data_IF_933147803938
#
_entry.id   IF_933147803938
#
_cell.length_a   1.000
_cell.length_b   1.000
_cell.length_c   1.000
_cell.angle_alpha   90.00
_cell.angle_beta   90.00
_cell.angle_gamma   90.00
#
_symmetry.space_group_name_H-M   'P 1'
#
loop_
_entity.id
_entity.type
_entity.pdbx_description
1 polymer ?
#
# COMPACT_ATOMS: atom_id res chain seq x y z
N UNK A 1 3.61 5.24 4.31
CA UNK A 1 3.41 6.77 3.70
C UNK A 1 1.92 7.72 4.54
N UNK A 2 2.33 8.76 5.10
CA UNK A 2 1.07 8.91 5.95
C UNK A 2 1.07 10.48 6.17
N UNK A 3 1.65 10.76 4.78
CA UNK A 3 1.52 12.55 5.20
C UNK A 3 0.43 13.50 4.22
N UNK A 4 -0.87 12.14 3.63
CA UNK A 4 -1.48 12.65 2.78
C UNK A 4 -2.96 13.30 3.26
N UNK A 5 -3.11 14.56 2.75
CA UNK A 5 -4.32 15.49 3.22
C UNK A 5 -5.72 15.19 3.28
N UNK A 6 -6.12 15.02 3.96
CA UNK A 6 -7.85 14.71 3.99
C UNK A 6 -8.82 15.66 3.29
N UNK A 7 -8.67 16.45 2.45
CA UNK A 7 -9.75 17.69 1.89
C UNK A 7 -10.33 16.64 1.29
N UNK A 8 -10.70 15.76 0.39
CA UNK A 8 -11.50 15.34 -0.24
C UNK A 8 -12.67 14.24 0.39
N UNK A 9 -12.55 14.24 1.83
CA UNK A 9 -12.89 13.03 2.59
C UNK A 9 -13.25 13.82 3.71
N UNK A 10 -13.54 15.01 4.10
CA UNK A 10 -14.16 16.17 5.25
C UNK A 10 -13.31 16.62 5.81
N UNK A 11 -12.65 17.44 5.02
CA UNK A 11 -11.15 18.29 5.93
C UNK A 11 -10.84 17.86 6.83
N UNK A 12 -9.53 17.26 6.67
CA UNK A 12 -8.46 16.78 7.88
C UNK A 12 -7.34 15.96 7.41
N UNK A 13 -7.01 14.94 8.23
CA UNK A 13 -5.18 14.51 7.87
C UNK A 13 -5.86 12.92 7.32
N UNK A 14 -6.18 12.90 5.84
CA UNK A 14 -6.44 11.42 5.31
C UNK A 14 -5.70 10.10 6.31
N UNK A 15 -4.48 10.14 6.80
CA UNK A 15 -4.52 8.90 7.45
C UNK A 15 -5.59 8.44 8.76
N UNK A 16 -5.77 9.72 9.38
CA UNK A 16 -6.78 9.92 10.41
C UNK A 16 -8.38 9.40 9.93
N UNK A 17 -8.95 9.66 8.78
CA UNK A 17 -9.66 9.25 8.14
C UNK A 17 -10.50 7.91 9.00
N UNK A 18 -11.59 8.00 9.53
CA UNK A 18 -12.00 6.75 9.91
C UNK A 18 -12.75 5.79 8.71
N UNK A 19 -12.16 4.94 8.56
CA UNK A 19 -13.55 3.48 8.51
C UNK A 19 -14.00 2.20 8.93
N UNK A 20 -15.12 2.78 9.14
CA UNK A 20 -15.90 1.93 9.96
C UNK A 20 -15.30 1.54 12.06
N UNK A 21 -15.12 3.24 11.64
CA UNK A 21 -14.81 3.58 13.32
C UNK A 21 -13.30 3.44 13.77
N UNK A 22 -12.69 2.83 12.77
CA UNK A 22 -10.70 2.87 13.22
C UNK A 22 -10.09 3.81 11.83
N UNK A 23 -9.45 4.32 11.96
CA UNK A 23 -8.18 5.18 11.56
C UNK A 23 -7.68 3.94 10.14
N UNK A 24 -7.71 4.88 8.93
CA UNK A 24 -6.83 4.53 8.26
C UNK A 24 -5.16 3.79 9.04
N UNK A 25 -4.71 4.56 9.41
CA UNK A 25 -3.27 4.71 9.43
C UNK A 25 -3.16 3.50 10.59
N UNK A 26 -3.90 3.50 11.14
CA UNK A 26 -4.22 2.33 12.59
C UNK A 26 -4.83 0.68 12.06
N UNK A 27 -5.35 0.57 11.05
CA UNK A 27 -5.26 -0.61 9.87
C UNK A 27 -4.58 -0.96 9.31
N UNK A 28 -4.02 0.03 8.80
CA UNK A 28 -2.27 -0.19 7.87
C UNK A 28 -1.40 -0.71 8.90
N UNK A 29 -1.10 -0.14 10.09
CA UNK A 29 -0.26 -0.69 11.09
C UNK A 29 -0.15 -2.65 11.75
N UNK A 30 -1.77 -2.22 11.53
CA UNK A 30 -2.55 -3.66 12.12
C UNK A 30 -2.33 -4.17 10.78
N UNK A 31 -2.54 -4.46 9.76
CA UNK A 31 -1.90 -5.40 8.80
C UNK A 31 -0.46 -5.74 8.65
N UNK A 32 0.31 -4.61 8.75
CA UNK A 32 2.05 -5.14 9.02
C UNK A 32 2.03 -5.40 10.29
N UNK A 33 1.49 -5.64 11.53
CA UNK A 33 1.48 -6.44 13.03
C UNK A 33 1.52 -7.78 12.52
N UNK A 34 0.43 -7.80 11.68
CA UNK A 34 0.09 -8.98 11.25
C UNK A 34 0.67 -10.04 10.18
N UNK A 35 1.87 -9.37 9.36
CA UNK A 35 2.45 -10.02 8.59
C UNK A 35 3.87 -10.11 8.93
N UNK A 36 5.25 -10.18 8.44
CA UNK A 36 6.42 -10.87 8.64
C UNK A 36 7.04 -9.40 8.09
N UNK A 37 6.46 -8.57 8.35
CA UNK A 37 7.42 -6.88 8.54
C UNK A 37 7.69 -6.64 10.00
N UNK A 38 9.02 -6.72 10.19
CA UNK A 38 9.25 -6.31 11.64
C UNK A 38 9.73 -4.93 11.91
N UNK A 39 9.78 -3.82 11.36
CA UNK A 39 10.41 -2.76 11.41
C UNK A 39 9.42 -1.65 10.30
N UNK A 40 8.60 -0.87 10.67
CA UNK A 40 7.94 0.29 10.33
C UNK A 40 8.19 1.62 9.93
N UNK A 41 8.91 1.89 9.02
CA UNK A 41 8.77 3.61 9.18
C UNK A 41 7.62 4.58 8.58
N UNK A 42 7.12 5.22 9.42
CA UNK A 42 6.27 6.22 9.52
C UNK A 42 6.25 7.81 8.81
N UNK A 43 6.51 7.51 7.82
CA UNK A 43 6.14 9.15 7.07
C UNK A 43 5.26 9.85 7.00
N UNK A 44 5.64 11.09 8.11
CA UNK A 44 4.54 12.06 8.27
C UNK A 44 4.96 13.13 7.79
N UNK A 45 4.13 14.01 7.29
CA UNK A 45 4.43 15.49 6.82
C UNK A 45 4.02 16.40 7.98
N UNK A 46 4.55 18.05 7.65
CA UNK A 46 3.37 19.00 8.26
C UNK A 46 2.16 19.40 8.39
N UNK A 47 1.16 18.72 6.83
CA UNK A 47 0.24 18.54 6.74
C UNK A 47 -0.52 17.61 7.50
N UNK A 48 0.34 16.58 8.05
CA UNK A 48 -0.68 15.51 9.11
C UNK A 48 -0.51 15.55 10.76
N UNK A 49 -0.05 16.65 11.48
CA UNK A 49 0.70 16.61 12.90
C UNK A 49 0.12 15.79 13.64
N UNK A 50 -1.48 15.68 13.50
CA UNK A 50 -2.35 14.86 14.54
C UNK A 50 -2.09 13.14 14.12
N UNK A 51 -1.50 13.21 13.30
CA UNK A 51 -1.16 11.26 12.60
C UNK A 51 0.11 11.50 13.45
N UNK A 52 1.15 12.41 13.40
CA UNK A 52 2.14 12.49 14.13
C UNK A 52 2.20 12.00 15.59
N UNK A 53 0.99 12.92 16.30
CA UNK A 53 1.09 12.63 17.52
C UNK A 53 0.25 10.93 17.68
N UNK A 54 -0.33 10.31 17.09
CA UNK A 54 -1.28 9.38 17.34
C UNK A 54 -0.26 8.30 17.16
N UNK A 55 1.19 8.21 16.18
CA UNK A 55 1.46 7.42 16.02
C UNK A 55 2.90 7.43 17.05
N UNK A 56 3.25 8.49 17.92
CA UNK A 56 4.00 8.58 19.15
C UNK A 56 3.24 8.02 20.02
N UNK A 57 2.04 8.15 20.35
CA UNK A 57 0.94 7.21 21.00
C UNK A 57 1.13 5.99 21.31
N UNK A 58 0.62 5.55 20.20
CA UNK A 58 0.86 3.81 19.34
C UNK A 58 2.38 3.38 19.87
N UNK A 59 2.78 3.78 19.15
CA UNK A 59 4.76 3.79 19.74
C UNK A 59 5.00 3.61 21.15
N UNK A 60 4.44 4.43 22.25
CA UNK A 60 4.92 4.46 23.44
C UNK A 60 3.26 3.38 24.57
N UNK A 61 2.28 2.97 23.85
CA UNK A 61 1.26 2.22 24.10
C UNK A 61 1.70 0.99 24.22
N UNK A 62 2.18 0.37 25.45
CA UNK A 62 2.49 -1.22 25.58
C UNK A 62 0.97 -1.82 25.57
N UNK A 63 0.36 -2.73 24.63
CA UNK A 63 -0.59 -3.19 24.78
C UNK A 63 -0.56 -4.89 26.02
N UNK A 64 -1.63 -4.60 26.73
CA UNK A 64 -1.79 -5.73 27.97
C UNK A 64 -2.23 -6.90 27.41
N UNK A 65 -2.21 -7.12 26.10
CA UNK A 65 -2.75 -8.23 25.99
C UNK A 65 -1.89 -8.97 24.72
N UNK A 66 -1.63 -10.02 24.82
CA UNK A 66 -0.96 -11.28 24.29
C UNK A 66 -1.07 -11.29 22.33
N UNK A 67 -1.26 -10.32 21.70
CA UNK A 67 -1.46 -10.29 20.20
C UNK A 67 0.40 -9.84 20.48
N UNK A 68 0.63 -10.73 18.54
CA UNK A 68 2.09 -10.88 18.31
C UNK A 68 2.75 -8.96 18.53
N UNK A 69 4.31 -9.06 19.23
CA UNK A 69 4.82 -8.28 19.44
C UNK A 69 4.40 -7.15 18.45
N UNK A 70 3.79 -5.73 17.57
CA UNK A 70 3.55 -5.16 16.89
C UNK A 70 5.03 -4.44 16.43
N UNK A 71 5.49 -3.84 14.76
CA UNK A 71 7.10 -4.02 14.42
C UNK A 71 7.64 -3.14 15.35
N UNK A 72 8.88 -2.79 14.85
CA UNK A 72 9.29 -1.35 15.53
C UNK A 72 9.04 0.04 14.68
N UNK A 73 8.06 0.33 15.88
CA UNK A 73 7.77 2.07 14.98
C UNK A 73 8.66 2.86 14.66
N UNK A 74 9.38 3.63 13.82
CA UNK A 74 9.96 5.06 13.34
C UNK A 74 9.06 6.06 13.10
N UNK A 75 9.17 6.83 13.35
CA UNK A 75 8.15 8.51 13.18
C UNK A 75 9.34 9.33 12.29
N UNK A 76 8.93 9.07 10.95
CA UNK A 76 9.79 9.93 10.11
C UNK A 76 9.00 11.14 9.44
N UNK A 77 9.56 12.68 9.71
CA UNK A 77 9.58 13.86 9.26
C UNK A 77 9.63 13.66 8.22
N UNK A 78 8.90 14.10 6.85
CA UNK A 78 9.44 14.42 5.29
C UNK A 78 8.82 15.67 5.15
N UNK A 79 9.58 16.06 3.95
CA UNK A 79 8.55 17.25 3.56
C UNK A 79 7.26 18.31 3.20
N UNK A 80 6.93 17.22 2.55
CA UNK A 80 5.12 17.00 2.27
C UNK A 80 4.91 17.66 0.56
N UNK A 81 5.97 17.52 -0.17
CA UNK A 81 5.97 18.15 -1.36
C UNK A 81 5.29 17.41 -2.52
N UNK A 82 5.16 16.25 -2.04
CA UNK A 82 4.37 14.93 -3.14
C UNK A 82 4.95 13.62 -2.81
N UNK A 83 4.38 12.98 -3.43
CA UNK A 83 4.32 11.30 -2.37
C UNK A 83 5.71 11.15 -2.78
N UNK A 84 6.48 11.10 -4.29
CA UNK A 84 8.02 10.28 -4.62
C UNK A 84 8.86 11.22 -3.86
N UNK A 85 8.51 13.03 -3.42
CA UNK A 85 9.92 13.36 -3.21
C UNK A 85 9.60 12.99 -1.07
N UNK A 86 8.63 12.59 -0.88
CA UNK A 86 8.35 12.09 0.45
C UNK A 86 8.60 10.39 0.53
N UNK A 87 8.76 10.10 -0.20
CA UNK A 87 9.27 8.36 -0.29
C UNK A 87 10.83 8.83 -0.29
N UNK A 88 11.46 9.48 -1.09
CA UNK A 88 13.06 9.61 -0.95
C UNK A 88 13.21 9.89 0.13
N UNK A 89 12.99 10.92 0.66
CA UNK A 89 12.99 11.34 2.04
C UNK A 89 12.70 10.40 3.22
N UNK A 90 12.17 9.90 3.45
CA UNK A 90 11.34 8.24 4.08
C UNK A 90 12.59 7.33 3.85
N UNK A 91 13.03 7.25 2.44
CA UNK A 91 14.18 6.13 2.32
C UNK A 91 15.46 6.35 2.85
N UNK A 92 15.95 7.61 2.84
CA UNK A 92 17.15 8.09 4.02
C UNK A 92 17.14 8.43 4.82
N UNK A 93 16.17 7.88 5.64
CA UNK A 93 15.87 7.88 6.90
C UNK A 93 16.42 6.78 7.67
N UNK A 94 16.56 5.61 6.92
CA UNK A 94 16.98 4.37 7.67
C UNK A 94 16.42 2.99 7.19
N UNK A 95 15.36 2.83 6.24
CA UNK A 95 15.08 1.10 5.72
C UNK A 95 16.04 1.19 4.57
N UNK A 96 16.53 -0.08 4.88
CA UNK A 96 17.40 -0.62 3.84
C UNK A 96 16.71 -1.37 2.66
N UNK A 97 17.34 -1.80 1.37
CA UNK A 97 16.80 -1.97 0.31
C UNK A 97 16.79 -4.17 0.46
N UNK A 98 15.78 -4.33 0.17
CA UNK A 98 14.47 -3.95 -0.41
C UNK A 98 13.23 -3.95 0.47
N UNK A 99 12.73 -2.53 0.40
CA UNK A 99 11.44 -2.68 1.56
C UNK A 99 10.31 -2.37 0.79
N UNK A 100 9.30 -2.24 2.12
CA UNK A 100 8.26 -2.26 1.36
C UNK A 100 7.49 -0.71 1.52
N UNK A 101 6.91 0.40 0.39
CA UNK A 101 6.37 1.46 0.53
C UNK A 101 4.85 0.72 0.52
N UNK A 102 4.46 1.37 1.13
CA UNK A 102 2.85 0.98 1.85
C UNK A 102 2.36 2.79 1.88
N UNK A 103 1.10 2.57 1.03
CA UNK A 103 0.18 3.77 1.34
C UNK A 103 -1.34 3.70 2.43
N UNK A 104 -1.28 4.26 3.24
CA UNK A 104 -2.17 3.96 4.25
C UNK A 104 -3.36 3.91 4.42
N UNK A 105 -4.09 4.13 2.82
CA UNK A 105 -5.21 4.94 2.18
C UNK A 105 -5.79 3.29 1.76
N UNK A 106 -5.20 2.26 2.25
CA UNK A 106 -5.67 0.57 1.80
C UNK A 106 -6.52 -0.04 2.94
N UNK A 107 -7.59 0.19 3.29
CA UNK A 107 -8.32 0.11 4.54
C UNK A 107 -9.05 -1.38 4.82
N UNK A 108 -8.91 -2.38 3.50
CA UNK A 108 -9.14 -3.57 3.60
C UNK A 108 -7.58 -4.15 3.58
N UNK A 109 -6.80 -3.82 3.70
CA UNK A 109 -5.61 -4.61 3.88
C UNK A 109 -4.94 -5.21 5.06
N UNK A 110 -4.85 -6.76 4.98
CA UNK A 110 -4.38 -7.88 5.73
C UNK A 110 -3.30 -8.21 6.19
N UNK A 111 -2.60 -8.77 6.49
CA UNK A 111 -1.02 -9.56 6.93
C UNK A 111 -1.24 -10.33 6.53
N UNK A 112 -1.71 -11.46 5.32
CA UNK A 112 -1.76 -12.39 4.92
C UNK A 112 -1.64 -11.10 2.90
N UNK A 113 -2.10 -10.42 2.44
CA UNK A 113 -2.18 -9.77 1.30
C UNK A 113 -0.32 -9.16 1.69
N UNK A 114 0.06 -8.57 2.77
CA UNK A 114 1.27 -7.68 2.61
C UNK A 114 2.23 -8.98 2.11
N UNK A 115 2.52 -9.95 3.15
CA UNK A 115 2.90 -11.48 2.78
C UNK A 115 2.71 -11.78 1.63
N UNK A 116 1.91 -12.03 0.75
CA UNK A 116 1.52 -12.27 -0.90
C UNK A 116 2.55 -11.53 -1.64
N UNK A 117 2.56 -10.13 -1.01
CA UNK A 117 3.39 -9.01 -1.88
C UNK A 117 4.88 -9.30 -1.62
N UNK A 118 5.20 -9.44 -0.61
CA UNK A 118 6.08 -10.07 -0.07
C UNK A 118 7.18 -11.20 -0.76
N UNK A 119 6.18 -12.34 -0.80
CA UNK A 119 6.36 -13.55 -1.81
C UNK A 119 6.39 -13.67 -3.03
N UNK A 120 5.97 -12.49 -3.55
CA UNK A 120 5.21 -12.50 -5.38
C UNK A 120 6.30 -11.73 -5.34
N UNK A 121 7.33 -10.69 -4.55
CA UNK A 121 8.36 -10.30 -4.83
C UNK A 121 9.97 -10.66 -4.77
N UNK A 122 9.78 -11.99 -3.72
CA UNK A 122 10.88 -12.81 -3.44
C UNK A 122 11.00 -14.24 -4.89
N UNK A 123 9.65 -14.26 -5.00
CA UNK A 123 9.83 -15.01 -6.53
C UNK A 123 9.95 -14.39 -8.19
N UNK A 124 10.23 -13.24 -7.88
CA UNK A 124 10.13 -12.20 -8.63
C UNK A 124 11.79 -12.07 -8.72
N UNK A 125 12.34 -12.40 -10.07
CA UNK A 125 13.89 -12.26 -10.48
C UNK A 125 14.47 -10.62 -10.53
N UNK A 126 13.60 -9.83 -9.72
CA UNK A 126 13.82 -8.13 -9.88
C UNK A 126 14.54 -7.90 -8.72
N UNK A 127 14.71 -6.18 -8.71
CA UNK A 127 15.21 -5.81 -7.62
C UNK A 127 14.00 -5.01 -6.92
N UNK A 128 12.82 -4.75 -7.54
CA UNK A 128 11.68 -3.76 -7.17
C UNK A 128 10.40 -4.72 -7.44
N UNK A 129 9.15 -4.63 -7.05
CA UNK A 129 7.97 -4.76 -7.24
C UNK A 129 7.19 -4.22 -7.26
N UNK A 130 6.25 -3.65 -8.32
CA UNK A 130 5.42 -3.06 -8.80
C UNK A 130 3.88 -3.86 -8.56
N UNK A 131 3.03 -3.29 -7.32
CA UNK A 131 1.36 -4.24 -7.41
C UNK A 131 0.78 -3.10 -8.20
N UNK A 132 0.06 -4.15 -8.73
CA UNK A 132 -0.69 -3.39 -10.17
C UNK A 132 -1.89 -4.02 -9.87
N UNK A 133 -3.44 -2.62 -9.63
CA UNK A 133 -4.96 -3.36 -10.01
C UNK A 133 -5.23 -3.09 -11.92
N UNK A 134 -6.28 -3.35 -12.38
CA UNK A 134 -7.04 -2.87 -13.79
C UNK A 134 -7.57 -1.99 -13.23
N UNK A 135 -7.63 -0.52 -13.83
CA UNK A 135 -8.69 0.93 -13.81
C UNK A 135 -9.78 0.27 -14.26
N UNK A 136 -10.31 -0.69 -15.05
CA UNK A 136 -11.84 -1.41 -15.10
C UNK A 136 -12.08 -1.92 -13.35
N UNK A 137 -11.03 -2.73 -12.74
CA UNK A 137 -11.47 -3.36 -11.74
C UNK A 137 -11.84 -2.07 -10.15
N UNK A 138 -11.31 -1.12 -10.58
CA UNK A 138 -11.69 0.10 -9.47
C UNK A 138 -13.22 0.76 -9.87
N UNK A 139 -13.33 0.72 -11.45
CA UNK A 139 -14.66 1.25 -11.81
C UNK A 139 -15.85 -0.15 -10.95
N UNK A 140 -15.55 -1.11 -11.40
CA UNK A 140 -16.58 -2.41 -10.89
C UNK A 140 -16.91 -2.26 -9.63
N UNK A 141 -15.71 -2.53 -9.15
CA UNK A 141 -15.91 -2.18 -7.32
C UNK A 141 -16.74 -0.99 -6.96
N UNK A 142 -17.01 -0.16 -7.83
CA UNK A 142 -17.39 1.68 -7.39
C UNK A 142 -16.35 2.41 -6.43
N UNK A 143 -15.14 1.94 -6.59
CA UNK A 143 -13.75 2.78 -5.96
C UNK A 143 -13.44 3.80 -7.15
N UNK A 144 -12.42 5.03 -6.26
CA UNK A 144 -12.02 5.77 -7.12
C UNK A 144 -11.15 5.69 -8.23
N UNK A 145 -11.21 5.79 -9.39
CA UNK A 145 -9.25 5.84 -9.86
C UNK A 145 -8.79 6.72 -9.97
N UNK A 146 -8.43 7.61 -8.89
CA UNK A 146 -7.65 9.09 -9.49
C UNK A 146 -6.28 8.66 -10.11
N UNK A 147 -6.38 9.65 -11.24
CA UNK A 147 -5.44 9.53 -12.13
C UNK A 147 -4.20 10.22 -11.61
N UNK A 148 -3.89 10.73 -10.46
CA UNK A 148 -2.64 11.64 -9.64
C UNK A 148 -1.78 10.70 -9.46
N UNK A 149 -1.97 9.43 -9.55
CA UNK A 149 -0.75 8.74 -9.36
C UNK A 149 -0.41 7.37 -10.58
N UNK A 150 -0.64 8.15 -11.68
CA UNK A 150 -0.64 7.40 -13.00
C UNK A 150 1.08 7.65 -12.91
N UNK A 151 1.80 6.78 -12.88
CA UNK A 151 3.49 7.09 -13.39
C UNK A 151 3.83 6.87 -15.02
N UNK A 152 4.41 7.64 -15.46
CA UNK A 152 4.96 7.18 -16.92
C UNK A 152 4.77 6.18 -17.79
N UNK A 153 5.88 5.41 -16.99
CA UNK A 153 5.85 3.88 -17.27
C UNK A 153 4.54 2.72 -16.92
N UNK A 154 3.14 3.39 -16.51
CA UNK A 154 2.62 2.74 -16.11
C UNK A 154 1.31 2.85 -17.41
N UNK A 155 0.92 1.26 -17.77
CA UNK A 155 -0.34 1.16 -19.06
C UNK A 155 -1.27 1.91 -18.45
N UNK A 156 -1.86 2.71 -19.88
CA UNK A 156 -3.04 3.18 -19.31
C UNK A 156 -3.70 2.33 -18.57
N UNK A 157 -4.22 0.90 -18.61
CA UNK A 157 -5.21 0.36 -18.03
C UNK A 157 -5.10 -0.18 -16.79
N UNK A 158 -3.71 0.60 -15.85
CA UNK A 158 -3.68 -0.04 -14.71
C UNK A 158 -3.08 0.93 -13.83
N UNK A 159 -3.72 0.58 -12.92
CA UNK A 159 -2.80 1.76 -11.68
C UNK A 159 -1.91 1.14 -10.34
N UNK A 160 -1.45 1.66 -9.90
CA UNK A 160 -0.87 1.32 -8.45
C UNK A 160 -1.80 0.86 -7.68
N UNK A 161 -1.43 0.06 -6.41
CA UNK A 161 -2.45 -0.75 -5.59
C UNK A 161 -1.96 0.46 -4.48
N UNK A 162 -0.81 0.84 -4.55
CA UNK A 162 -0.72 1.67 -2.94
C UNK A 162 0.16 0.76 -2.32
N UNK A 163 0.61 -0.22 -2.80
CA UNK A 163 1.85 -0.94 -1.86
C UNK A 163 2.71 -1.69 -2.84
N UNK A 164 4.08 -1.57 -2.49
CA UNK A 164 5.25 -1.79 -3.61
C UNK A 164 6.78 -2.23 -3.01
N UNK A 165 7.42 -3.01 -3.25
CA UNK A 165 8.60 -3.40 -2.88
C UNK A 165 9.78 -2.86 -3.64
N UNK A 166 10.08 -1.52 -3.39
CA UNK A 166 11.40 -0.87 -3.58
C UNK A 166 12.74 -1.64 -3.61
N UNK A 167 13.72 -1.67 -4.57
CA UNK A 167 14.76 -2.19 -4.64
C UNK A 167 15.62 -1.39 -4.26
N UNK A 168 16.15 -0.80 -5.21
CA UNK A 168 17.30 0.44 -4.99
C UNK A 168 17.00 1.38 -4.64
N UNK A 169 17.83 2.16 -3.51
CA UNK A 169 17.03 3.41 -2.78
C UNK A 169 17.47 4.62 -4.15
N UNK A 170 18.27 4.62 -5.31
CA UNK A 170 18.69 5.55 -6.11
C UNK A 170 17.62 5.00 -7.22
N UNK A 171 16.76 4.16 -7.54
CA UNK A 171 16.07 3.96 -8.20
C UNK A 171 16.53 3.09 -9.71
N UNK A 172 17.72 2.29 -9.53
CA UNK A 172 18.12 1.42 -10.10
C UNK A 172 17.87 0.21 -10.04
N UNK A 173 17.74 -0.79 -11.11
CA UNK A 173 17.94 -1.94 -10.77
C UNK A 173 16.66 -2.71 -11.69
N UNK A 174 16.06 -3.58 -11.85
CA UNK A 174 15.05 -4.06 -12.52
C UNK A 174 13.64 -4.14 -11.91
N UNK A 175 12.68 -3.71 -12.06
CA UNK A 175 11.49 -3.36 -11.80
C UNK A 175 10.16 -5.03 -12.29
N UNK A 176 9.93 -5.82 -11.57
CA UNK A 176 8.77 -7.04 -11.66
C UNK A 176 7.54 -6.03 -11.61
N UNK A 177 6.37 -6.21 -12.50
CA UNK A 177 5.15 -5.75 -12.26
C UNK A 177 3.99 -6.81 -12.04
N UNK A 178 3.22 -6.86 -10.50
CA UNK A 178 2.09 -7.77 -10.43
C UNK A 178 1.14 -7.05 -10.58
N UNK A 179 0.10 -7.71 -11.01
CA UNK A 179 -1.32 -7.83 -10.90
C UNK A 179 -2.50 -8.37 -10.49
N UNK A 180 -3.20 -7.69 -9.99
CA UNK A 180 -4.20 -8.57 -9.36
C UNK A 180 -6.03 -7.51 -9.10
N UNK A 181 -6.76 -8.78 -9.05
CA UNK A 181 -8.04 -7.88 -8.94
C UNK A 181 -8.48 -7.67 -7.12
N UNK A 182 -7.77 -8.51 -6.42
CA UNK A 182 -7.86 -8.37 -4.83
C UNK A 182 -8.75 -7.47 -4.86
N UNK A 183 -9.57 -7.13 -3.93
CA UNK A 183 -10.42 -5.60 -3.18
C UNK A 183 -9.28 -5.16 -2.18
N UNK A 184 -8.80 -6.02 -1.56
CA UNK A 184 -7.58 -5.59 -0.76
C UNK A 184 -6.26 -4.44 -1.22
N UNK A 185 -6.42 -4.89 -2.32
CA UNK A 185 -5.14 -4.31 -3.05
C UNK A 185 -6.06 -3.01 -4.38
N UNK A 186 -7.49 -2.86 -4.46
CA UNK A 186 -8.10 -2.31 -5.54
C UNK A 186 -8.52 -1.04 -4.74
N UNK A 187 -9.21 -1.23 -3.53
CA UNK A 187 -9.99 -0.41 -2.81
C UNK A 187 -9.18 0.82 -2.40
N UNK A 188 -8.64 1.94 -2.39
CA UNK A 188 -8.06 2.89 -2.20
C UNK A 188 -9.40 4.06 -1.62
N UNK A 189 -9.37 4.57 -0.47
CA UNK A 189 -10.17 5.29 0.31
C UNK A 189 -9.77 7.01 0.45
N UNK A 190 -10.30 7.52 -1.08
CA UNK A 190 -9.41 8.44 -1.52
C UNK A 190 -11.05 9.83 -1.85
N UNK A 191 -12.18 9.37 -1.53
CA UNK A 191 -13.18 9.56 -1.43
C UNK A 191 -14.28 9.22 -0.71
N UNK A 192 -15.10 10.09 -0.54
CA UNK A 192 -16.39 9.70 0.90
C UNK A 192 -17.37 8.09 -0.05
N UNK A 193 -17.39 7.99 -1.40
CA UNK A 193 -17.67 7.00 -2.00
C UNK A 193 -17.43 5.76 -1.64
N UNK A 194 -15.58 5.85 -1.68
CA UNK A 194 -14.42 4.37 -1.28
C UNK A 194 -14.69 4.37 -0.02
N UNK A 195 -14.68 5.24 1.20
CA UNK A 195 -15.23 4.70 2.58
C UNK A 195 -16.21 4.19 2.54
N UNK A 196 -17.16 4.53 1.83
CA UNK A 196 -18.91 3.70 2.01
C UNK A 196 -18.96 2.09 1.84
N UNK A 197 -18.25 2.46 0.06
CA UNK A 197 -17.56 1.07 -0.38
C UNK A 197 -16.82 0.37 0.71
N UNK A 198 -15.55 0.39 1.06
CA UNK A 198 -14.93 -0.23 2.27
C UNK A 198 -15.98 -0.73 3.29
N UNK A 199 -16.40 0.34 4.12
CA UNK A 199 -17.55 -0.15 5.33
C UNK A 199 -18.32 -1.25 5.18
N UNK A 200 -19.07 -1.40 4.06
CA UNK A 200 -20.11 -2.22 3.48
C UNK A 200 -19.18 -3.37 3.65
N UNK A 201 -17.78 -3.79 2.74
CA UNK A 201 -17.40 -5.16 2.81
C UNK A 201 -16.72 -5.32 4.02
N UNK A 202 -16.63 -4.50 4.77
CA UNK A 202 -15.70 -5.13 6.68
C UNK A 202 -16.86 -5.33 7.11
N UNK A 203 -18.39 -4.22 6.78
CA UNK A 203 -19.43 -4.85 7.31
C UNK A 203 -20.39 -6.29 7.09
N UNK A 204 -19.44 -7.01 5.71
CA UNK A 204 -20.03 -8.31 5.25
C UNK A 204 -21.11 -8.04 4.14
N UNK A 205 -21.68 -6.80 3.90
CA UNK A 205 -22.65 -6.65 3.27
C UNK A 205 -23.07 -7.51 1.81
N UNK A 206 -23.91 -8.61 2.08
CA UNK A 206 -24.13 -9.38 0.79
C UNK A 206 -24.40 -9.07 -0.87
N UNK A 207 -24.07 -7.35 -1.03
CA UNK A 207 -24.25 -6.96 -2.34
C UNK A 207 -23.03 -6.09 -2.11
N UNK A 208 -22.03 -6.31 -1.62
CA UNK A 208 -20.77 -5.93 -1.51
C UNK A 208 -20.03 -7.35 -1.96
N UNK A 209 -18.76 -6.61 -2.25
CA UNK A 209 -17.33 -7.73 -3.42
C UNK A 209 -17.07 -7.92 -1.31
N UNK A 210 -17.04 -9.62 -1.83
CA UNK A 210 -16.63 -10.93 -0.58
C UNK A 210 -14.74 -10.12 -0.63
N UNK A 211 -14.24 -10.39 0.49
CA UNK A 211 -12.62 -10.13 0.88
C UNK A 211 -12.17 -11.67 0.50
N UNK A 212 -11.38 -12.10 -0.15
CA UNK A 212 -10.71 -13.26 -0.70
C UNK A 212 -9.96 -13.61 0.97
N UNK A 213 -10.29 -15.20 1.61
CA UNK A 213 -9.49 -15.22 2.82
C UNK A 213 -8.08 -16.23 1.92
N UNK A 214 -7.18 -15.36 2.28
CA UNK A 214 -5.82 -16.33 2.81
C UNK A 214 -4.94 -15.28 1.29
N UNK A 215 -3.87 -15.89 0.53
CA UNK A 215 -2.99 -15.37 -0.33
C UNK A 215 -3.81 -14.75 -1.55
N UNK A 216 -3.27 -13.58 -2.22
CA UNK A 216 -3.68 -13.10 -3.56
C UNK A 216 -3.65 -13.85 -4.68
N UNK A 217 -4.45 -13.65 -5.32
CA UNK A 217 -4.66 -14.01 -6.90
C UNK A 217 -3.88 -13.34 -7.98
N UNK A 218 -2.97 -13.63 -8.42
CA UNK A 218 -2.14 -13.07 -9.08
C UNK A 218 -2.20 -13.16 -10.75
N UNK A 219 -2.98 -12.04 -11.83
CA UNK A 219 -2.87 -12.00 -13.06
C UNK A 219 -1.96 -13.04 -14.32
N UNK A 220 -0.59 -12.49 -13.58
CA UNK A 220 0.64 -12.70 -14.62
C UNK A 220 1.25 -13.71 -14.22
N UNK A 221 0.98 -14.56 -13.36
CA UNK A 221 1.51 -15.75 -12.53
C UNK A 221 1.33 -16.68 -13.84
N UNK A 222 1.69 -16.41 -15.08
CA UNK A 222 2.08 -17.38 -16.54
C UNK A 222 3.23 -16.42 -17.57
N UNK A 223 3.86 -15.40 -16.90
CA UNK A 223 4.35 -15.03 -17.99
C UNK A 223 6.43 -14.76 -17.65
N UNK A 224 6.76 -15.23 -16.80
CA UNK A 224 7.33 -15.72 -16.48
C UNK A 224 8.34 -16.85 -17.34
N UNK A 225 8.49 -16.15 -18.63
CA UNK A 225 9.01 -17.35 -19.60
C UNK A 225 9.30 -16.87 -20.94
N UNK A 226 9.24 -15.49 -21.57
CA UNK A 226 10.05 -15.39 -23.19
C UNK A 226 11.00 -14.28 -22.83
N UNK A 227 12.28 -14.74 -22.29
CA UNK A 227 13.50 -14.46 -22.08
C UNK A 227 13.58 -14.35 -24.15
N UNK A 228 13.71 -12.97 -24.50
CA UNK A 228 14.74 -13.09 -25.32
C UNK A 228 15.96 -13.58 -25.87
N UNK A 229 15.56 -14.51 -26.68
CA UNK A 229 16.86 -15.72 -27.26
C UNK A 229 17.40 -14.95 -28.72
N UNK A 230 18.27 -15.08 -28.46
CA UNK A 230 19.19 -13.89 -29.75
C UNK A 230 18.73 -14.68 -30.87
N UNK A 231 18.36 -13.65 -31.90
CA UNK A 231 18.30 -13.64 -33.28
C UNK A 231 19.59 -12.79 -33.80
N UNK A 232 20.83 -13.89 -33.93
CA UNK A 232 21.95 -13.40 -34.62
C UNK A 232 21.31 -13.67 -36.74
N UNK A 233 21.45 -13.17 -37.06
CA UNK A 233 21.77 -13.61 -39.55
C UNK A 233 21.50 -11.93 -39.61
N UNK A 234 22.21 -11.42 -40.44
CA UNK A 234 23.29 -11.94 -41.05
C UNK A 234 23.80 -10.85 -41.48
#
# INVERSE_FOLDING_TARGET
MCGGRGTRLGDGEKPLAAVAGRPMVDRALDALAASRVETAYAAVSPHTPRTRERLVERQSGGGTEPEPEPPELAVVDTPGDGYVADLQAALAEGPTAPTLALAVDLPLLDGATVDAVLDAHAAAAADALSVRVPAARKRELGASADAATRYEETPADRVPAGVNVVGALDGAGDEAARVTRDARLAVNVNRPGDRRLAERILAGDPDAPALPSGGVGWLDAGDAGEGSAGGESR
#
